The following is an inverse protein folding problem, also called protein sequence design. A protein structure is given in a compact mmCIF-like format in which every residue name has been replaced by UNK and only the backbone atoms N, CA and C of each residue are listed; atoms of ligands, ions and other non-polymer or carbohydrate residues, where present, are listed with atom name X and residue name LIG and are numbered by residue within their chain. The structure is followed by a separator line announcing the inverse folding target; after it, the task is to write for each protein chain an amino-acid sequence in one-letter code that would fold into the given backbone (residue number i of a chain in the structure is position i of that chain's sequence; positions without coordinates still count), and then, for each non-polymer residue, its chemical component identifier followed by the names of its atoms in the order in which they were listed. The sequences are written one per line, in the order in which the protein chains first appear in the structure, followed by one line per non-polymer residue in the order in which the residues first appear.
data_IF_682165537042
#
_entry.id   IF_682165537042
#
_cell.length_a   1.000
_cell.length_b   1.000
_cell.length_c   1.000
_cell.angle_alpha   90.00
_cell.angle_beta   90.00
_cell.angle_gamma   90.00
#
_symmetry.space_group_name_H-M   'P 1'
#
loop_
_entity.id
_entity.type
_entity.pdbx_description
1 polymer ?
#
# COMPACT_ATOMS: atom_id res chain seq x y z
N UNK A 1 1.20 -16.93 -0.68
CA UNK A 1 1.99 -16.34 -1.31
C UNK A 1 1.78 -14.58 -2.01
N UNK A 2 2.35 -13.86 -1.18
CA UNK A 2 2.21 -12.02 -1.69
C UNK A 2 2.67 -11.91 -2.98
N UNK A 3 1.87 -11.30 -3.77
CA UNK A 3 2.27 -11.32 -5.45
C UNK A 3 2.25 -9.39 -5.46
N UNK A 4 2.30 -8.74 -3.75
CA UNK A 4 3.24 -7.44 -3.81
C UNK A 4 4.49 -7.43 -2.83
N UNK A 5 4.92 -6.31 -3.10
CA UNK A 5 5.94 -6.04 -2.60
C UNK A 5 5.65 -5.02 -1.44
N UNK A 6 6.38 -5.20 0.00
CA UNK A 6 5.95 -4.72 1.10
C UNK A 6 7.79 -4.63 1.63
N UNK A 7 8.29 -3.08 1.90
CA UNK A 7 9.68 -3.02 2.46
C UNK A 7 9.17 -3.44 3.84
N UNK A 8 10.24 -4.25 4.54
CA UNK A 8 10.32 -5.11 5.84
C UNK A 8 9.88 -3.72 6.67
N UNK A 9 9.87 -2.47 6.75
CA UNK A 9 9.61 -1.45 7.50
C UNK A 9 8.04 -1.20 7.60
N UNK A 10 7.64 -1.16 6.48
CA UNK A 10 5.91 -1.06 6.08
C UNK A 10 5.53 -1.69 6.58
N UNK A 11 4.07 -1.46 7.30
CA UNK A 11 3.45 -2.10 8.33
C UNK A 11 1.69 -1.97 7.46
N UNK A 12 1.16 -2.94 7.39
CA UNK A 12 0.24 -3.37 6.87
C UNK A 12 -0.77 -3.64 7.37
N UNK A 13 -1.90 -3.06 7.89
CA UNK A 13 -3.01 -3.86 9.19
C UNK A 13 -3.75 -4.91 8.36
N UNK A 14 -4.44 -5.55 9.31
CA UNK A 14 -5.39 -6.52 8.73
C UNK A 14 -6.56 -6.14 7.28
N UNK A 15 -6.78 -7.00 6.92
CA UNK A 15 -8.22 -7.08 5.71
C UNK A 15 -7.80 -6.11 4.53
N UNK A 16 -6.86 -5.92 4.32
CA UNK A 16 -6.29 -5.27 3.60
C UNK A 16 -5.89 -6.17 2.01
N UNK A 17 -6.36 -6.06 1.29
CA UNK A 17 -6.36 -6.08 -0.37
C UNK A 17 -5.37 -5.48 -1.00
N UNK A 18 -3.94 -5.71 -1.80
CA UNK A 18 -2.75 -5.65 -2.32
C UNK A 18 -2.72 -6.74 -3.58
N UNK A 19 -3.47 -5.74 -4.56
CA UNK A 19 -3.27 -6.07 -5.73
C UNK A 19 -1.86 -6.79 -6.50
N UNK A 20 -1.32 -7.48 -7.24
CA UNK A 20 -0.22 -7.76 -7.68
C UNK A 20 0.67 -6.38 -8.16
N UNK A 21 2.03 -6.45 -8.18
CA UNK A 21 3.01 -5.84 -8.69
C UNK A 21 3.00 -4.46 -7.97
N UNK A 22 2.09 -4.30 -7.03
CA UNK A 22 2.01 -3.07 -6.51
C UNK A 22 2.95 -2.81 -5.51
N UNK A 23 4.06 -1.96 -5.07
CA UNK A 23 5.18 -1.56 -4.39
C UNK A 23 4.68 -0.67 -3.35
N UNK A 24 5.18 -1.20 -1.81
CA UNK A 24 5.32 -0.58 -0.66
C UNK A 24 6.39 -0.37 0.02
N UNK A 25 6.86 1.14 -0.24
CA UNK A 25 8.21 1.58 0.43
C UNK A 25 8.21 1.59 2.25
N UNK A 26 9.42 2.31 2.55
CA UNK A 26 9.71 2.24 3.71
C UNK A 26 8.59 3.26 4.56
N UNK A 27 8.22 2.50 6.06
CA UNK A 27 7.83 3.10 6.99
C UNK A 27 6.60 3.57 6.88
N UNK A 28 5.97 2.89 5.43
CA UNK A 28 4.46 3.25 5.21
C UNK A 28 3.09 2.46 6.40
N UNK A 29 2.51 2.92 6.27
CA UNK A 29 1.12 2.39 7.00
C UNK A 29 0.00 2.52 6.10
N UNK A 30 -0.57 1.42 5.98
CA UNK A 30 -1.76 0.97 4.99
C UNK A 30 -2.81 0.45 6.23
N UNK A 31 -3.43 1.62 6.60
CA UNK A 31 -4.97 0.93 7.89
C UNK A 31 -5.72 -0.15 7.14
N UNK A 32 -6.58 -0.62 8.16
CA UNK A 32 -7.61 -1.63 7.80
C UNK A 32 -8.29 -1.33 6.70
N UNK A 33 -8.71 -2.74 6.29
CA UNK A 33 -9.63 -2.49 5.55
C UNK A 33 -9.54 -1.92 4.18
N UNK A 34 -8.07 -1.74 3.32
CA UNK A 34 -7.75 -0.50 2.27
C UNK A 34 -8.23 -1.85 1.35
N UNK A 35 -8.31 -0.97 0.06
CA UNK A 35 -8.27 -2.07 -1.43
C UNK A 35 -7.18 -1.36 -2.33
N UNK A 36 -6.05 -2.02 -2.46
CA UNK A 36 -5.30 -1.29 -3.54
C UNK A 36 -5.11 -2.68 -4.47
N UNK A 37 -5.61 -1.69 -5.33
CA UNK A 37 -5.12 -2.18 -7.00
C UNK A 37 -3.62 -2.66 -7.10
N UNK A 38 -3.46 -3.15 -8.60
CA UNK A 38 -2.20 -3.58 -8.70
C UNK A 38 -1.19 -2.67 -9.94
N UNK A 39 0.10 -2.33 -9.54
CA UNK A 39 0.98 -1.95 -9.99
C UNK A 39 1.15 -0.47 -9.21
N UNK A 40 0.25 -0.24 -8.59
CA UNK A 40 0.64 0.86 -7.41
C UNK A 40 1.81 1.25 -7.07
N UNK A 41 2.07 2.31 -6.90
CA UNK A 41 3.82 2.43 -5.62
C UNK A 41 3.55 3.70 -4.78
N UNK A 42 3.28 2.72 -3.72
CA UNK A 42 2.90 3.47 -2.38
C UNK A 42 4.74 4.24 -1.75
N UNK A 43 4.40 5.24 -2.06
CA UNK A 43 6.17 5.78 -1.94
C UNK A 43 6.28 5.77 0.03
N UNK A 44 7.24 5.89 0.22
CA UNK A 44 7.75 6.26 1.85
C UNK A 44 7.19 7.27 3.11
N UNK A 45 6.88 6.68 3.97
CA UNK A 45 6.34 7.21 4.86
C UNK A 45 4.91 7.96 4.34
N UNK A 46 3.82 6.75 3.89
CA UNK A 46 2.62 7.21 3.82
C UNK A 46 2.38 6.77 4.62
N UNK A 47 0.34 7.21 4.70
CA UNK A 47 -0.25 6.62 5.54
C UNK A 47 -1.56 6.63 4.71
N UNK A 48 -1.96 5.49 4.63
CA UNK A 48 -3.21 5.28 3.62
C UNK A 48 -4.46 4.99 4.40
N UNK A 49 -5.35 5.90 5.35
CA UNK A 49 -6.30 5.98 6.55
C UNK A 49 -7.19 4.29 5.88
N UNK A 50 -8.10 4.11 6.89
CA UNK A 50 -8.60 3.41 6.60
C UNK A 50 -9.79 3.16 5.42
N UNK A 51 -9.93 1.68 4.98
CA UNK A 51 -10.91 1.74 3.91
C UNK A 51 -10.50 2.61 2.67
N UNK A 52 -9.51 3.09 2.49
CA UNK A 52 -9.17 3.63 1.17
C UNK A 52 -9.41 2.78 0.00
N UNK A 53 -9.72 3.29 -1.24
CA UNK A 53 -9.55 2.54 -2.04
C UNK A 53 -8.72 3.14 -3.05
N UNK A 54 -7.30 2.59 -3.81
CA UNK A 54 -7.16 2.91 -4.80
C UNK A 54 -7.27 1.96 -5.93
N UNK A 55 -7.21 2.41 -7.00
CA UNK A 55 -7.14 1.81 -8.18
C UNK A 55 -5.94 1.27 -8.81
N UNK A 56 -6.01 1.01 -9.87
CA UNK A 56 -4.42 0.12 -10.74
C UNK A 56 -3.34 1.58 -10.51
N UNK A 57 -2.38 1.52 -10.79
CA UNK A 57 -1.44 2.04 -11.36
C UNK A 57 -1.26 3.00 -10.62
N UNK A 58 -2.17 3.49 -9.50
CA UNK A 58 -1.79 4.91 -8.78
C UNK A 58 -0.48 4.70 -8.28
N UNK A 59 0.05 6.46 -8.10
CA UNK A 59 1.42 6.43 -7.34
C UNK A 59 1.26 7.32 -6.41
N UNK A 60 1.48 7.14 -5.28
CA UNK A 60 1.14 7.81 -4.06
C UNK A 60 3.18 8.38 -3.79
N UNK A 61 3.00 9.89 -3.79
CA UNK A 61 4.24 10.64 -3.30
C UNK A 61 4.29 10.56 -1.95
N UNK A 62 5.52 10.28 -1.91
CA UNK A 62 6.36 10.55 -0.15
C UNK A 62 5.66 11.16 0.55
N UNK A 63 5.82 11.21 1.67
CA UNK A 63 5.07 11.87 2.78
C UNK A 63 3.49 12.25 2.42
N UNK A 64 2.90 11.42 2.32
CA UNK A 64 1.58 11.56 2.22
C UNK A 64 0.73 11.15 3.15
#
# INVERSE_FOLDING_TARGET
KQKYFAHETAVIDENCQIGEGTKIWHFSHIMTGCVIGTNCNIGQNVVISPEVVLGNNVKVQNNV
#
